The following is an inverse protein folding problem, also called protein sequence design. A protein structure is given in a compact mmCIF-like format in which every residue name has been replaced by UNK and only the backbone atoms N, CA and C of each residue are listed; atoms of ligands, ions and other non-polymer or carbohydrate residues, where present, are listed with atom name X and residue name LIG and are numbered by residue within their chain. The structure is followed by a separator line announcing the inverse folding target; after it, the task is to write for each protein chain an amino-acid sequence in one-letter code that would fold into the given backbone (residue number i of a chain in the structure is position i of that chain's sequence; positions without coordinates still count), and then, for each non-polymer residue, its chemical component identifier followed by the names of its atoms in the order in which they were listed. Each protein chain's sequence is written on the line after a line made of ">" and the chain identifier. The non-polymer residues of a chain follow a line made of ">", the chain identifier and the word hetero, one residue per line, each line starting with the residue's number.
data_IF_333877882986
#
_entry.id   IF_333877882986
#
_cell.length_a   1.000
_cell.length_b   1.000
_cell.length_c   1.000
_cell.angle_alpha   90.00
_cell.angle_beta   90.00
_cell.angle_gamma   90.00
#
_symmetry.space_group_name_H-M   'P 1'
#
loop_
_entity.id
_entity.type
_entity.pdbx_description
1 polymer ?
#
# COMPACT_ATOMS: atom_id res chain seq x y z
N UNK A 1 0.01 -13.00 4.11
CA UNK A 1 -1.41 -14.26 5.04
C UNK A 1 -2.08 -14.07 4.12
N UNK A 2 -2.65 -13.49 3.10
CA UNK A 2 -4.19 -14.40 2.38
C UNK A 2 -3.59 -15.44 1.97
N UNK A 3 -2.91 -15.65 0.65
CA UNK A 3 -2.33 -16.53 -0.15
C UNK A 3 -2.08 -17.83 0.73
N UNK A 4 -1.22 -17.53 2.10
CA UNK A 4 -0.93 -18.57 2.60
C UNK A 4 -2.03 -19.16 3.43
N UNK A 5 -2.96 -18.77 3.48
CA UNK A 5 -4.13 -19.14 4.92
C UNK A 5 -4.72 -19.87 3.30
N UNK A 6 -4.85 -19.62 2.14
CA UNK A 6 -6.20 -20.30 0.91
C UNK A 6 -5.17 -21.68 0.74
N UNK A 7 -3.91 -21.82 0.92
CA UNK A 7 -3.13 -23.32 0.64
C UNK A 7 -3.38 -23.78 1.81
N UNK A 8 -3.36 -23.42 3.14
CA UNK A 8 -3.09 -24.07 4.42
C UNK A 8 -4.87 -24.71 5.12
N UNK A 9 -6.07 -23.86 4.19
CA UNK A 9 -6.87 -24.22 4.79
C UNK A 9 -7.99 -25.99 3.58
N UNK A 10 -7.64 -25.79 1.86
CA UNK A 10 -7.86 -27.11 1.92
C UNK A 10 -7.33 -28.25 2.26
N UNK A 11 -5.75 -28.27 3.13
CA UNK A 11 -5.65 -29.97 3.41
C UNK A 11 -6.14 -30.59 4.96
N UNK A 12 -7.04 -29.30 5.39
CA UNK A 12 -7.24 -29.51 7.09
C UNK A 12 -7.89 -30.75 7.07
N UNK A 13 -8.25 -31.35 6.39
CA UNK A 13 -9.45 -32.68 6.33
C UNK A 13 -8.38 -33.97 6.37
N UNK A 14 -7.39 -33.73 5.82
CA UNK A 14 -6.06 -35.30 5.66
C UNK A 14 -6.50 -35.91 4.25
N UNK A 15 -7.11 -34.87 3.53
CA UNK A 15 -7.28 -35.16 1.63
C UNK A 15 -6.41 -34.26 1.27
N UNK A 16 -5.56 -35.40 0.15
CA UNK A 16 -4.96 -34.21 -0.82
C UNK A 16 -5.50 -32.88 -1.40
N UNK A 17 -4.85 -31.65 -1.03
CA UNK A 17 -5.58 -30.57 -1.74
C UNK A 17 -4.91 -29.79 -2.70
N UNK A 18 -5.18 -29.33 -3.45
CA UNK A 18 -4.50 -28.82 -4.41
C UNK A 18 -4.70 -27.18 -4.80
N UNK A 19 -3.87 -26.56 -4.58
CA UNK A 19 -3.93 -24.86 -4.53
C UNK A 19 -3.59 -24.44 -5.67
N UNK A 20 -4.13 -23.36 -7.00
CA UNK A 20 -3.69 -22.98 -8.04
C UNK A 20 -3.63 -21.38 -7.62
N UNK A 21 -2.23 -21.03 -8.06
CA UNK A 21 -1.84 -19.38 -7.80
C UNK A 21 -1.62 -19.35 -9.04
N UNK A 22 -2.80 -18.81 -9.90
CA UNK A 22 -2.49 -17.73 -11.54
C UNK A 22 -1.55 -16.44 -10.92
N UNK A 23 -0.91 -15.97 -11.93
CA UNK A 23 -0.09 -14.42 -11.84
C UNK A 23 0.44 -14.66 -13.64
N UNK A 24 0.77 -12.98 -13.11
CA UNK A 24 1.53 -12.82 -14.81
C UNK A 24 2.97 -12.71 -14.66
N UNK A 25 3.55 -12.77 -12.98
CA UNK A 25 4.92 -13.00 -13.03
C UNK A 25 4.95 -14.24 -12.10
N UNK A 26 5.32 -15.05 -12.68
CA UNK A 26 5.72 -16.19 -11.76
C UNK A 26 7.40 -16.62 -11.02
N UNK A 27 7.80 -15.71 -11.53
CA UNK A 27 9.56 -15.64 -11.39
C UNK A 27 9.50 -14.64 -10.22
N UNK A 28 8.91 -13.84 -10.04
CA UNK A 28 8.78 -13.10 -8.82
C UNK A 28 8.69 -13.65 -7.54
N UNK A 29 9.65 -12.55 -6.56
CA UNK A 29 10.42 -13.97 -5.64
C UNK A 29 9.34 -13.80 -4.51
N UNK A 30 8.13 -12.83 -4.39
CA UNK A 30 7.03 -13.13 -3.22
C UNK A 30 5.93 -14.45 -4.01
N UNK A 31 6.01 -14.14 -4.92
CA UNK A 31 5.72 -15.36 -5.19
C UNK A 31 6.34 -16.76 -5.56
N UNK A 32 7.40 -17.00 -5.41
CA UNK A 32 8.57 -18.13 -4.97
C UNK A 32 8.13 -18.36 -3.81
N UNK A 33 8.14 -17.52 -2.87
CA UNK A 33 8.32 -17.61 -1.18
C UNK A 33 6.86 -18.08 -1.08
N UNK A 34 5.73 -17.64 -1.39
CA UNK A 34 4.31 -18.15 -1.66
C UNK A 34 4.27 -19.58 -1.76
N UNK A 35 5.01 -19.87 -3.42
CA UNK A 35 4.79 -21.73 -3.60
C UNK A 35 5.22 -22.49 -2.59
N UNK A 36 6.81 -22.31 -2.44
CA UNK A 36 7.62 -22.48 -1.35
C UNK A 36 7.56 -22.70 0.01
N UNK A 37 6.49 -21.81 0.69
CA UNK A 37 6.09 -21.85 1.68
C UNK A 37 7.47 -21.39 2.83
N UNK A 38 8.32 -20.36 2.20
CA UNK A 38 9.58 -19.84 2.91
C UNK A 38 8.66 -18.24 3.12
N UNK A 39 7.83 -18.51 4.57
CA UNK A 39 7.55 -17.24 4.90
C UNK A 39 8.63 -16.33 5.57
N UNK A 40 9.67 -17.00 5.94
CA UNK A 40 10.84 -16.67 6.98
C UNK A 40 11.48 -15.15 5.73
N UNK A 41 11.95 -16.01 4.51
CA UNK A 41 12.37 -15.52 3.33
C UNK A 41 11.85 -14.54 2.76
N UNK A 42 10.47 -14.51 2.37
CA UNK A 42 9.52 -13.20 2.44
C UNK A 42 9.83 -12.20 3.08
N UNK A 43 9.86 -12.58 4.40
CA UNK A 43 9.18 -11.25 5.36
C UNK A 43 10.62 -11.02 5.74
N UNK A 44 12.08 -11.21 5.26
CA UNK A 44 12.88 -10.31 5.81
C UNK A 44 13.54 -9.54 4.40
N UNK A 45 12.67 -10.57 3.53
CA UNK A 45 12.71 -9.11 1.68
C UNK A 45 11.76 -8.40 1.99
N UNK A 46 10.45 -8.28 2.20
CA UNK A 46 9.79 -7.08 2.39
C UNK A 46 10.09 -6.17 3.58
N UNK A 47 10.82 -6.59 4.78
CA UNK A 47 11.53 -5.46 5.98
C UNK A 47 12.20 -5.16 5.19
N UNK A 48 13.49 -5.46 4.67
CA UNK A 48 14.37 -5.04 4.10
C UNK A 48 13.86 -3.44 2.88
N UNK A 49 12.93 -4.02 2.20
CA UNK A 49 12.39 -2.94 1.03
C UNK A 49 11.46 -2.03 1.40
N UNK A 50 10.68 -2.43 2.49
CA UNK A 50 10.14 -1.16 3.69
C UNK A 50 11.16 -0.47 4.52
N UNK A 51 12.93 -0.89 4.75
CA UNK A 51 13.24 0.22 5.47
C UNK A 51 13.97 0.70 4.90
N UNK A 52 14.59 0.17 3.69
CA UNK A 52 14.95 1.01 2.31
C UNK A 52 13.88 2.52 1.78
N UNK A 53 12.98 1.72 1.57
CA UNK A 53 11.85 3.09 1.41
C UNK A 53 11.28 4.05 2.68
N UNK A 54 11.67 3.77 3.60
CA UNK A 54 11.26 4.57 4.42
C UNK A 54 9.66 4.38 4.88
N UNK A 55 9.12 3.32 4.98
CA UNK A 55 7.62 2.37 4.78
C UNK A 55 7.44 2.28 6.18
N UNK A 56 6.47 2.38 6.57
CA UNK A 56 6.32 1.62 8.15
C UNK A 56 6.70 -0.11 8.44
N UNK A 57 7.04 -0.37 9.09
CA UNK A 57 7.47 0.27 10.55
C UNK A 57 8.67 1.54 10.44
N UNK A 58 8.97 1.43 9.71
CA UNK A 58 10.43 2.03 9.80
C UNK A 58 10.42 3.95 9.39
N UNK A 59 9.15 4.05 8.69
CA UNK A 59 8.82 5.83 8.98
C UNK A 59 7.20 5.76 9.15
N UNK A 60 6.98 6.80 8.60
CA UNK A 60 5.34 6.98 8.97
C UNK A 60 4.57 7.49 7.64
N UNK A 61 3.22 7.29 7.35
CA UNK A 61 2.41 7.67 6.80
C UNK A 61 1.22 7.91 6.75
N UNK A 62 0.71 9.15 6.36
CA UNK A 62 -0.72 10.31 6.70
C UNK A 62 -0.79 9.90 5.02
N UNK A 63 -2.83 9.72 5.24
CA UNK A 63 -3.40 9.81 3.75
C UNK A 63 -4.35 11.09 4.19
N UNK A 64 -4.20 12.14 3.59
CA UNK A 64 -5.47 13.51 3.48
C UNK A 64 -6.30 13.38 2.17
N UNK A 65 -7.28 12.50 2.39
CA UNK A 65 -8.36 12.21 1.43
C UNK A 65 -8.94 14.03 1.58
N UNK A 66 -9.06 14.37 0.37
CA UNK A 66 -9.85 15.74 -0.20
C UNK A 66 -11.06 15.41 -0.93
N UNK A 67 -12.47 15.67 -0.59
CA UNK A 67 -13.49 14.44 -1.38
C UNK A 67 -14.73 15.64 -2.05
N UNK A 68 -14.58 16.01 -3.17
CA UNK A 68 -15.87 17.23 -3.48
C UNK A 68 -17.23 16.63 -4.50
N UNK A 69 -18.40 17.25 -4.95
CA UNK A 69 -19.46 16.87 -5.79
C UNK A 69 -18.53 16.92 -6.98
N UNK A 70 -17.78 17.72 -7.64
CA UNK A 70 -16.83 18.04 -9.04
C UNK A 70 -15.75 17.29 -8.68
N UNK A 71 -15.26 16.60 -10.07
CA UNK A 71 -13.54 16.32 -9.68
C UNK A 71 -12.66 17.42 -9.69
N UNK A 72 -12.82 18.59 -10.26
CA UNK A 72 -12.16 20.13 -10.40
C UNK A 72 -12.38 20.55 -9.08
N UNK A 73 -13.31 20.38 -8.05
CA UNK A 73 -12.94 21.18 -6.92
C UNK A 73 -12.24 20.50 -6.02
N UNK A 74 -12.77 18.76 -6.26
CA UNK A 74 -11.28 17.95 -5.45
C UNK A 74 -10.14 18.04 -5.75
N UNK A 75 -9.86 18.26 -6.49
CA UNK A 75 -8.20 18.42 -7.15
C UNK A 75 -8.27 19.77 -6.77
N UNK A 76 -8.65 20.77 -7.29
CA UNK A 76 -8.42 22.46 -6.70
C UNK A 76 -7.97 22.19 -5.64
N UNK A 77 -9.04 21.96 -4.58
CA UNK A 77 -8.84 22.10 -2.86
C UNK A 77 -7.15 21.21 -2.65
N UNK A 78 -6.67 19.74 -3.08
CA UNK A 78 -5.87 18.80 -3.08
C UNK A 78 -4.59 19.38 -3.20
N UNK A 79 -4.55 20.28 -4.40
CA UNK A 79 -3.40 21.70 -4.79
C UNK A 79 -3.12 22.76 -4.18
N UNK A 80 -4.38 22.87 -3.55
CA UNK A 80 -4.50 24.26 -2.02
C UNK A 80 -3.54 23.83 -1.26
N UNK A 81 -4.40 22.92 -1.16
CA UNK A 81 -3.60 22.14 0.51
C UNK A 81 -2.15 22.06 0.15
N UNK A 82 -1.97 21.19 -0.89
CA UNK A 82 -0.31 21.07 -1.25
C UNK A 82 0.43 22.11 -0.96
N UNK A 83 -0.05 23.39 -1.56
CA UNK A 83 0.98 24.55 -1.63
C UNK A 83 0.84 25.10 -0.33
N UNK A 84 -0.43 25.23 0.68
CA UNK A 84 0.02 25.65 1.86
C UNK A 84 0.72 24.82 3.06
N UNK A 85 1.42 23.56 2.63
CA UNK A 85 1.86 22.53 3.53
C UNK A 85 3.02 23.27 3.81
N UNK A 86 3.74 23.25 4.97
CA UNK A 86 4.90 24.16 5.77
C UNK A 86 5.85 22.98 4.30
N UNK A 87 7.13 24.00 4.27
CA UNK A 87 8.35 22.83 4.06
C UNK A 87 8.91 22.32 5.23
N UNK A 88 8.41 21.13 5.38
CA UNK A 88 9.55 20.44 6.55
C UNK A 88 10.71 19.22 5.88
N UNK A 89 12.12 19.57 6.28
CA UNK A 89 13.01 18.66 5.81
C UNK A 89 13.18 17.64 5.78
N UNK A 90 12.19 16.79 7.04
CA UNK A 90 12.02 15.56 7.02
C UNK A 90 10.41 15.06 6.80
N UNK A 91 9.84 15.10 6.24
CA UNK A 91 8.37 15.52 5.31
C UNK A 91 8.55 15.67 3.73
N UNK A 92 8.07 14.34 3.44
CA UNK A 92 7.43 14.33 1.57
C UNK A 92 6.17 14.27 1.69
N UNK A 93 5.88 15.10 0.88
CA UNK A 93 4.24 15.46 0.61
C UNK A 93 4.41 15.16 -0.71
N UNK A 94 3.40 13.83 -1.19
CA UNK A 94 3.26 13.33 -2.65
C UNK A 94 1.79 13.59 -2.95
N UNK A 95 1.91 13.90 -4.09
CA UNK A 95 0.32 14.20 -5.11
C UNK A 95 0.50 15.19 -4.88
N UNK A 96 -0.80 15.91 -5.18
CA UNK A 96 -1.82 15.34 -4.98
C UNK A 96 -2.81 14.08 -6.20
N UNK A 97 -3.03 12.55 -6.23
CA UNK A 97 -3.28 12.41 -7.16
C UNK A 97 -4.40 11.69 -7.07
N UNK A 98 -5.56 11.21 -7.94
CA UNK A 98 -6.64 10.40 -7.40
C UNK A 98 -6.70 9.08 -6.24
N UNK A 99 -7.52 9.34 -5.53
CA UNK A 99 -7.52 8.14 -4.26
C UNK A 99 -7.64 7.00 -5.42
N UNK A 100 -6.57 5.76 -4.39
CA UNK A 100 -7.33 3.87 -5.15
C UNK A 100 -9.10 3.86 -5.48
N UNK A 101 -9.72 4.79 -4.47
CA UNK A 101 -10.80 4.60 -4.95
C UNK A 101 -11.65 5.89 -5.02
N UNK A 102 -11.25 6.67 -6.21
CA UNK A 102 -11.37 7.91 -6.89
C UNK A 102 -13.23 8.99 -6.87
N UNK A 103 -13.96 7.68 -6.94
CA UNK A 103 -15.24 8.39 -7.07
C UNK A 103 -15.94 7.17 -5.64
N UNK A 104 -16.95 7.60 -4.65
CA UNK A 104 -17.21 6.58 -3.67
C UNK A 104 -18.40 7.80 -3.12
N UNK A 105 -19.90 7.57 -3.40
CA UNK A 105 -21.24 7.71 -3.15
C UNK A 105 -21.32 8.99 -3.58
N UNK A 106 -20.81 9.14 -5.18
CA UNK A 106 -21.17 10.27 -6.25
C UNK A 106 -20.08 11.40 -6.04
N UNK A 107 -19.33 11.11 -4.88
CA UNK A 107 -18.11 12.14 -4.53
C UNK A 107 -16.56 12.11 -5.16
N UNK A 108 -15.86 13.11 -5.92
CA UNK A 108 -14.56 12.48 -6.51
C UNK A 108 -13.77 12.86 -5.05
N UNK A 109 -12.81 11.88 -5.27
CA UNK A 109 -11.88 12.01 -4.10
C UNK A 109 -10.11 12.09 -4.51
N UNK A 110 -9.58 13.01 -4.10
CA UNK A 110 -8.11 13.18 -4.55
C UNK A 110 -7.22 12.86 -2.91
N UNK A 111 -6.30 12.18 -2.99
CA UNK A 111 -5.14 11.91 -1.90
C UNK A 111 -3.89 13.20 -2.05
N UNK A 112 -3.65 13.49 -0.41
CA UNK A 112 -1.79 13.19 -0.78
C UNK A 112 -1.39 12.19 0.20
N UNK A 113 -0.35 11.82 -0.06
CA UNK A 113 0.19 10.91 1.08
C UNK A 113 1.66 11.79 1.63
N UNK A 114 1.41 11.67 2.54
CA UNK A 114 2.72 12.45 3.59
C UNK A 114 3.58 11.44 4.25
N UNK A 115 4.95 11.28 3.55
CA UNK A 115 5.84 10.05 4.36
C UNK A 115 6.65 11.40 4.80
N UNK A 116 7.13 10.33 6.49
CA UNK A 116 7.93 11.08 7.04
C UNK A 116 8.69 9.91 7.92
N UNK A 117 9.85 10.40 8.71
CA UNK A 117 10.73 9.59 9.17
C UNK A 117 10.13 8.77 10.51
N UNK A 118 10.61 8.27 11.19
CA UNK A 118 9.82 7.58 12.27
C UNK A 118 10.00 8.42 13.01
N UNK A 119 10.90 9.30 13.55
CA UNK A 119 10.72 10.30 14.51
C UNK A 119 10.36 11.81 14.36
N UNK A 120 9.75 11.69 13.04
CA UNK A 120 8.92 13.26 12.85
C UNK A 120 7.62 12.66 13.82
N UNK A 121 6.95 13.75 14.54
CA UNK A 121 6.07 13.83 15.47
C UNK A 121 5.60 15.09 15.39
#
# INVERSE_FOLDING_TARGET
>A
QLLSQVTGRAGRTGKKSLGLLQTFQPDHPVMRAIVSGDAESFSQREISERERGALPPFGRLAGVIVSAVTRAEAEGHARGLRRAAPEASDLFVLGPAEAPLSLLGGRHRFRLLIQGERRAD
#
